data_IF_687258931337
#
_entry.id   IF_687258931337
#
_cell.length_a   1.000
_cell.length_b   1.000
_cell.length_c   1.000
_cell.angle_alpha   90.00
_cell.angle_beta   90.00
_cell.angle_gamma   90.00
#
_symmetry.space_group_name_H-M   'P 1'
#
loop_
_entity.id
_entity.type
_entity.pdbx_description
1 polymer ?
#
# COMPACT_ATOMS: atom_id res chain seq x y z
N UNK A 1 -11.32 10.81 -1.77
CA UNK A 1 -10.51 9.79 -0.93
C UNK A 1 -9.39 9.24 -1.76
N UNK A 2 -8.52 9.18 -0.97
CA UNK A 2 -7.19 8.48 -2.10
C UNK A 2 -7.39 6.80 -2.09
N UNK A 3 -6.69 6.10 -2.83
CA UNK A 3 -7.24 4.97 -3.57
C UNK A 3 -6.34 3.99 -2.56
N UNK A 4 -5.88 4.54 -1.41
CA UNK A 4 -5.36 3.80 -0.29
C UNK A 4 -6.25 3.71 0.56
N UNK A 5 -6.94 4.60 1.13
CA UNK A 5 -8.30 5.01 1.77
C UNK A 5 -9.14 3.89 1.51
N UNK A 6 -9.71 3.97 0.24
CA UNK A 6 -10.40 2.90 -0.78
C UNK A 6 -10.65 1.80 -0.70
N UNK A 7 -9.19 1.27 -0.67
CA UNK A 7 -8.40 -0.03 -1.04
C UNK A 7 -8.53 -0.86 1.07
N UNK A 8 -8.18 0.17 1.63
CA UNK A 8 -8.15 -0.47 3.65
C UNK A 8 -9.98 -0.51 3.97
N UNK A 9 -10.49 0.35 3.28
CA UNK A 9 -11.98 0.37 4.07
C UNK A 9 -12.68 -1.36 2.84
N UNK A 10 -12.24 -1.56 1.97
CA UNK A 10 -12.47 -2.32 1.30
C UNK A 10 -11.92 -3.72 2.03
N UNK A 11 -11.24 -3.89 2.24
CA UNK A 11 -9.83 -4.74 2.92
C UNK A 11 -10.47 -5.09 4.99
N UNK A 12 -11.32 -3.69 5.37
CA UNK A 12 -11.21 -3.93 6.90
C UNK A 12 -12.87 -4.28 7.13
N UNK A 13 -12.92 -4.66 8.24
CA UNK A 13 -14.14 -5.00 8.66
C UNK A 13 -15.30 -3.74 8.66
N UNK A 14 -17.12 -4.17 8.66
CA UNK A 14 -17.37 -2.81 8.68
C UNK A 14 -17.72 -1.68 9.56
N UNK A 15 -16.80 -2.27 10.84
CA UNK A 15 -17.06 -1.76 12.07
C UNK A 15 -15.65 -0.98 12.36
N UNK A 16 -14.43 -1.33 11.28
CA UNK A 16 -13.33 -0.50 11.32
C UNK A 16 -13.70 0.79 11.01
N UNK A 17 -13.09 1.63 11.51
CA UNK A 17 -12.64 3.24 11.18
C UNK A 17 -11.00 3.03 10.55
N UNK A 18 -11.28 4.23 9.65
CA UNK A 18 -9.85 4.42 8.69
C UNK A 18 -9.56 5.58 9.29
N UNK A 19 -8.35 6.10 9.33
CA UNK A 19 -8.44 7.49 9.93
C UNK A 19 -7.26 7.95 9.23
N UNK A 20 -7.16 9.14 8.33
CA UNK A 20 -5.98 9.85 7.97
C UNK A 20 -4.88 10.78 8.42
N UNK A 21 -3.90 10.56 9.18
CA UNK A 21 -3.11 11.45 9.90
C UNK A 21 -2.47 12.48 9.19
N UNK A 22 -2.53 13.46 9.01
CA UNK A 22 -1.33 14.35 8.00
C UNK A 22 0.28 14.24 8.77
N UNK A 23 0.71 13.56 8.31
CA UNK A 23 2.34 13.47 8.33
C UNK A 23 3.89 14.52 8.58
N UNK A 24 2.97 15.83 9.26
CA UNK A 24 3.50 16.65 9.22
C UNK A 24 5.19 16.89 9.36
N UNK A 25 5.39 18.01 10.18
CA UNK A 25 7.03 17.93 10.37
C UNK A 25 6.86 18.16 12.07
N UNK A 26 5.66 18.26 12.74
CA UNK A 26 5.53 18.25 13.93
C UNK A 26 5.64 16.25 13.80
N UNK A 27 4.86 15.87 13.51
CA UNK A 27 4.52 14.11 13.78
C UNK A 27 6.39 13.45 13.09
N UNK A 28 6.67 14.15 12.49
CA UNK A 28 8.29 13.56 11.91
C UNK A 28 9.39 13.95 13.20
N UNK A 29 9.10 14.61 14.22
CA UNK A 29 9.95 14.79 15.07
C UNK A 29 9.34 13.86 16.07
N UNK A 30 8.33 13.63 16.61
CA UNK A 30 7.59 12.61 17.97
C UNK A 30 8.50 11.44 17.99
N UNK A 31 8.77 11.54 19.17
CA UNK A 31 8.87 10.70 20.00
C UNK A 31 7.83 9.30 19.90
N UNK A 32 8.57 8.09 20.22
CA UNK A 32 7.72 6.75 20.12
C UNK A 32 6.54 7.01 21.29
N UNK A 33 6.93 7.90 22.35
CA UNK A 33 6.05 7.67 23.60
C UNK A 33 5.24 8.70 22.89
N UNK A 34 5.77 10.18 23.01
CA UNK A 34 4.59 11.15 22.35
C UNK A 34 3.70 10.53 21.16
N UNK A 35 3.64 9.70 20.69
CA UNK A 35 2.84 9.35 19.63
C UNK A 35 2.15 8.22 20.17
N UNK A 36 2.62 7.39 20.85
CA UNK A 36 1.43 6.65 21.50
C UNK A 36 0.80 6.95 21.99
N UNK A 37 1.04 8.04 23.27
CA UNK A 37 0.16 9.02 24.29
C UNK A 37 -1.18 9.93 23.18
N UNK A 38 -0.29 10.10 22.47
CA UNK A 38 -1.33 10.97 21.64
C UNK A 38 -2.40 9.92 20.92
N UNK A 39 -2.05 8.84 20.36
CA UNK A 39 -3.17 7.75 19.84
C UNK A 39 -3.85 7.48 21.13
N UNK A 40 -3.32 7.48 22.48
CA UNK A 40 -4.42 7.45 23.40
C UNK A 40 -4.95 8.36 24.06
N UNK A 41 -4.46 9.43 23.81
CA UNK A 41 -5.27 10.73 24.30
C UNK A 41 -6.49 11.07 23.08
N UNK A 42 -5.86 11.51 22.27
CA UNK A 42 -6.83 11.79 21.00
C UNK A 42 -7.73 10.85 20.68
N UNK A 43 -7.30 9.68 20.46
CA UNK A 43 -7.90 8.76 19.41
C UNK A 43 -8.52 7.47 20.35
N UNK A 44 -8.68 7.42 21.77
CA UNK A 44 -8.89 6.46 22.82
C UNK A 44 -7.82 4.81 22.37
N UNK A 45 -7.30 4.89 21.82
CA UNK A 45 -6.58 3.69 21.76
C UNK A 45 -5.96 2.81 22.96
N UNK A 46 -6.50 1.83 23.14
CA UNK A 46 -6.21 1.02 23.95
C UNK A 46 -5.20 -0.15 23.65
N UNK A 47 -5.13 -0.88 22.94
CA UNK A 47 -4.13 -1.73 21.89
C UNK A 47 -3.72 -1.17 20.90
N UNK A 48 -2.79 -1.78 20.38
CA UNK A 48 -1.81 -1.35 18.81
C UNK A 48 -1.23 -3.08 18.57
N UNK A 49 -1.51 -3.57 17.31
CA UNK A 49 -0.89 -3.85 16.84
C UNK A 49 -0.07 -3.85 15.71
N UNK A 50 1.18 -4.12 15.43
CA UNK A 50 2.56 -3.32 14.66
C UNK A 50 2.72 -4.89 13.72
N UNK A 51 3.55 -4.75 12.42
CA UNK A 51 4.21 -5.10 11.89
C UNK A 51 5.57 -5.29 12.12
N UNK A 52 5.99 -7.04 11.97
CA UNK A 52 7.35 -6.71 13.01
C UNK A 52 8.70 -6.15 12.57
N UNK A 53 8.58 -4.97 11.61
CA UNK A 53 9.27 -4.36 10.81
C UNK A 53 9.21 -3.03 11.17
N UNK A 54 8.00 -2.79 11.91
CA UNK A 54 7.53 -1.48 11.90
C UNK A 54 7.75 -0.73 13.04
N UNK A 55 8.55 0.82 13.31
CA UNK A 55 9.05 1.51 14.16
C UNK A 55 8.86 2.85 14.49
N UNK A 56 8.71 3.09 15.71
CA UNK A 56 7.14 4.25 15.64
C UNK A 56 8.45 5.55 16.49
N UNK A 57 8.25 6.40 16.11
CA UNK A 57 8.54 7.92 16.44
C UNK A 57 10.11 7.80 15.65
N UNK A 58 10.53 9.20 15.95
CA UNK A 58 11.95 9.85 15.18
C UNK A 58 13.28 8.97 15.51
N UNK A 59 13.02 8.55 17.19
CA UNK A 59 13.88 7.87 18.29
C UNK A 59 14.05 6.65 18.21
N UNK A 60 13.16 5.89 17.00
CA UNK A 60 13.59 4.51 16.69
C UNK A 60 13.45 3.41 17.55
N UNK A 61 12.81 3.27 18.64
CA UNK A 61 13.26 2.47 19.93
C UNK A 61 13.30 0.61 19.32
N UNK A 62 14.16 0.23 20.16
CA UNK A 62 13.81 -1.33 19.87
C UNK A 62 12.25 -2.13 19.81
N UNK A 63 12.07 -3.08 19.25
CA UNK A 63 10.79 -3.51 19.92
C UNK A 63 10.42 -3.96 21.40
N UNK A 64 11.60 -4.45 22.08
CA UNK A 64 10.94 -4.61 22.97
C UNK A 64 10.60 -3.04 24.00
N UNK A 65 11.92 -2.00 23.85
CA UNK A 65 11.37 -0.76 24.24
C UNK A 65 10.20 -0.08 23.87
N UNK A 66 9.86 -0.30 22.88
CA UNK A 66 8.66 0.14 22.64
C UNK A 66 7.44 -0.49 23.29
N UNK A 67 7.56 -2.20 23.72
CA UNK A 67 6.57 -2.80 24.38
C UNK A 67 6.11 -1.90 25.59
N UNK A 68 7.49 -1.98 26.29
CA UNK A 68 7.46 -0.90 27.89
C UNK A 68 6.69 0.20 27.50
N UNK A 69 7.31 0.91 26.63
CA UNK A 69 7.12 2.27 26.46
C UNK A 69 5.36 2.77 26.24
N UNK A 70 4.80 1.37 25.65
CA UNK A 70 3.09 0.66 25.31
C UNK A 70 2.64 0.90 26.67
N UNK A 71 2.88 -0.63 27.47
CA UNK A 71 3.27 -0.74 29.26
C UNK A 71 3.05 0.56 29.79
N UNK A 72 3.47 1.19 29.80
CA UNK A 72 4.11 2.45 30.67
C UNK A 72 2.60 3.74 30.45
N UNK A 73 2.14 3.65 28.94
CA UNK A 73 1.58 4.38 28.63
C UNK A 73 -0.15 3.73 28.95
N UNK A 74 0.03 2.51 29.60
CA UNK A 74 -1.50 1.85 29.35
C UNK A 74 -2.16 1.47 28.04
N UNK A 75 -1.40 1.17 27.27
CA UNK A 75 -1.44 0.52 25.82
C UNK A 75 -1.16 -0.26 25.93
N UNK A 76 -1.94 -1.84 25.62
CA UNK A 76 -1.42 -3.08 25.11
C UNK A 76 -0.47 -2.56 24.24
N UNK A 77 0.38 -3.57 23.75
CA UNK A 77 1.16 -3.49 22.27
C UNK A 77 1.34 -5.18 22.06
N UNK A 78 1.08 -5.57 20.53
CA UNK A 78 1.28 -6.79 20.34
C UNK A 78 1.85 -6.71 18.40
N UNK A 79 2.89 -7.62 18.26
CA UNK A 79 3.58 -7.75 17.44
C UNK A 79 2.70 -9.18 16.14
N UNK A 80 2.40 -8.60 15.15
CA UNK A 80 2.08 -9.59 13.79
C UNK A 80 2.72 -10.63 13.62
N UNK A 81 2.34 -12.00 12.97
CA UNK A 81 3.82 -12.69 12.73
C UNK A 81 3.98 -12.18 11.69
N UNK A 82 5.24 -12.84 11.06
CA UNK A 82 5.90 -12.23 9.18
C UNK A 82 5.08 -13.16 8.66
N UNK A 83 3.92 -12.97 8.12
CA UNK A 83 3.13 -13.91 6.28
C UNK A 83 4.66 -13.86 5.39
N UNK A 84 4.60 -15.23 4.89
CA UNK A 84 5.16 -15.89 4.13
C UNK A 84 4.93 -15.69 2.66
N UNK A 85 5.52 -16.01 1.55
CA UNK A 85 5.03 -16.40 0.50
C UNK A 85 4.96 -17.55 0.32
N UNK A 86 3.94 -18.18 0.02
CA UNK A 86 3.86 -20.15 0.03
C UNK A 86 5.07 -20.27 -0.89
N UNK A 87 4.97 -19.55 -1.97
CA UNK A 87 6.03 -20.25 -3.26
C UNK A 87 7.40 -19.98 -2.36
N UNK A 88 7.92 -18.78 -2.05
CA UNK A 88 9.40 -18.72 -1.89
C UNK A 88 9.36 -18.89 -0.48
N UNK A 89 8.91 -18.74 0.27
CA UNK A 89 9.16 -19.18 1.79
C UNK A 89 9.75 -17.37 2.32
N UNK A 90 10.24 -16.35 1.57
CA UNK A 90 10.16 -15.23 1.72
C UNK A 90 9.16 -14.33 2.62
N UNK A 91 9.57 -13.62 3.37
CA UNK A 91 8.78 -12.57 4.10
C UNK A 91 8.13 -11.62 3.33
N UNK A 92 6.36 -12.05 3.30
CA UNK A 92 5.86 -10.86 2.28
C UNK A 92 5.92 -9.22 3.03
N UNK A 93 6.62 -8.19 2.02
CA UNK A 93 7.44 -6.84 2.69
C UNK A 93 7.16 -6.19 0.98
N UNK A 94 6.83 -4.56 1.40
CA UNK A 94 6.37 -3.78 0.33
C UNK A 94 7.54 -3.59 -0.45
N UNK A 95 9.00 -3.88 -0.19
CA UNK A 95 9.96 -4.01 -0.79
C UNK A 95 10.40 -5.51 -1.88
N UNK A 96 9.58 -6.59 -1.76
CA UNK A 96 9.80 -7.71 -2.02
C UNK A 96 8.43 -7.32 -3.01
N UNK A 97 7.46 -6.63 -2.86
CA UNK A 97 6.10 -6.62 -3.80
C UNK A 97 6.50 -5.72 -4.77
N UNK A 98 7.68 -4.58 -4.22
CA UNK A 98 7.82 -3.88 -5.00
C UNK A 98 8.90 -3.55 -6.25
N UNK A 99 9.53 -4.74 -5.59
CA UNK A 99 10.63 -5.37 -6.57
C UNK A 99 10.24 -6.31 -7.50
N UNK A 100 8.75 -7.00 -7.50
CA UNK A 100 8.08 -7.83 -8.33
C UNK A 100 7.48 -7.42 -9.83
N UNK A 101 6.71 -6.16 -9.04
CA UNK A 101 6.61 -5.51 -10.30
C UNK A 101 7.00 -4.45 -11.21
N UNK A 102 7.94 -4.03 -10.44
CA UNK A 102 9.17 -2.69 -11.29
C UNK A 102 9.91 -3.51 -11.62
N UNK A 103 10.74 -4.36 -11.31
CA UNK A 103 12.09 -5.26 -11.57
C UNK A 103 11.35 -6.45 -12.70
N UNK A 104 11.06 -7.32 -11.50
CA UNK A 104 10.76 -8.81 -12.49
C UNK A 104 9.90 -8.49 -13.67
N UNK A 105 8.27 -7.68 -13.14
CA UNK A 105 7.44 -7.44 -13.90
C UNK A 105 6.38 -8.69 -14.01
N UNK A 106 6.87 -9.67 -12.57
CA UNK A 106 5.82 -10.78 -12.02
C UNK A 106 4.72 -10.33 -11.64
N UNK A 107 3.91 -9.97 -11.84
CA UNK A 107 2.44 -9.58 -11.50
C UNK A 107 1.23 -10.77 -10.62
N UNK A 108 2.15 -11.93 -11.19
CA UNK A 108 1.61 -13.05 -10.18
C UNK A 108 1.88 -13.12 -8.99
N UNK A 109 3.47 -13.27 -8.67
CA UNK A 109 3.82 -12.83 -7.63
C UNK A 109 3.19 -12.02 -6.84
N UNK A 110 3.49 -10.23 -7.51
CA UNK A 110 2.91 -9.39 -6.74
C UNK A 110 1.33 -9.39 -6.23
N UNK A 111 0.68 -10.37 -6.77
CA UNK A 111 -0.71 -10.49 -6.86
C UNK A 111 -1.09 -11.90 -5.28
N UNK A 112 -0.21 -12.31 -5.34
CA UNK A 112 -0.08 -13.79 -4.31
C UNK A 112 0.65 -12.55 -3.45
N UNK A 113 1.37 -12.48 -3.27
CA UNK A 113 2.17 -11.38 -1.69
C UNK A 113 0.88 -9.87 -1.39
N UNK A 114 0.23 -9.65 -2.40
CA UNK A 114 -0.80 -8.11 -1.83
C UNK A 114 -2.10 -9.34 -1.70
N UNK A 115 -2.57 -10.52 -1.88
CA UNK A 115 -3.85 -11.40 -1.65
C UNK A 115 -4.59 -10.66 -2.59
N UNK A 116 -4.65 -10.05 -3.61
CA UNK A 116 -5.44 -9.49 -4.42
C UNK A 116 -4.37 -9.31 -6.03
N UNK A 117 -5.13 -8.72 -7.06
CA UNK A 117 -4.60 -7.91 -8.42
C UNK A 117 -3.87 -6.80 -8.01
N UNK A 118 -2.68 -6.52 -8.45
CA UNK A 118 -1.95 -4.97 -7.94
C UNK A 118 -3.02 -4.11 -9.34
N UNK A 119 -3.25 -3.00 -8.67
CA UNK A 119 -4.31 -2.12 -8.96
C UNK A 119 -3.43 -0.75 -9.32
N UNK A 120 -3.24 -0.45 -10.60
CA UNK A 120 -2.82 1.10 -10.94
C UNK A 120 -3.96 2.01 -11.29
N UNK A 121 -4.16 3.38 -10.70
CA UNK A 121 -5.44 4.23 -11.01
C UNK A 121 -4.52 5.45 -11.82
N UNK A 122 -5.32 5.71 -12.75
CA UNK A 122 -4.53 6.91 -13.44
C UNK A 122 -5.83 7.54 -14.21
N UNK A 123 -5.77 8.34 -15.51
CA UNK A 123 -6.26 9.32 -16.33
C UNK A 123 -5.86 8.95 -17.43
N UNK A 124 -6.73 8.84 -18.61
CA UNK A 124 -6.71 8.79 -19.85
C UNK A 124 -5.94 10.25 -20.07
N UNK A 125 -4.97 10.18 -20.95
CA UNK A 125 -4.07 11.44 -21.12
C UNK A 125 -4.42 11.55 -22.65
N UNK A 126 -4.14 12.66 -23.41
CA UNK A 126 -3.52 13.10 -24.83
C UNK A 126 -2.51 12.55 -25.49
N UNK A 127 -2.60 10.95 -26.03
CA UNK A 127 -1.27 10.81 -26.22
C UNK A 127 -1.04 10.45 -27.97
N UNK A 128 -0.10 10.30 -28.73
CA UNK A 128 0.02 10.59 -30.22
C UNK A 128 -1.10 9.97 -30.87
N UNK A 129 -2.14 9.25 -30.82
CA UNK A 129 -3.04 8.74 -31.11
C UNK A 129 -2.92 8.16 -32.27
N UNK A 130 -1.65 7.52 -32.45
CA UNK A 130 -1.01 6.73 -33.63
C UNK A 130 -1.71 5.44 -33.79
N UNK A 131 -2.64 4.71 -32.69
CA UNK A 131 -3.26 3.71 -32.75
C UNK A 131 -4.60 3.89 -33.25
N UNK A 132 -5.26 5.21 -34.11
CA UNK A 132 -6.54 5.44 -34.42
C UNK A 132 -6.34 5.22 -35.53
N UNK A 133 -4.76 5.76 -36.25
CA UNK A 133 -4.16 5.75 -37.92
C UNK A 133 -3.97 4.37 -38.34
N UNK A 134 -3.75 3.16 -37.35
CA UNK A 134 -3.97 2.18 -37.79
C UNK A 134 -5.08 0.91 -37.46
N UNK A 135 -6.02 1.81 -36.76
CA UNK A 135 -7.64 0.99 -36.89
C UNK A 135 -7.41 0.19 -35.64
N UNK A 136 -6.41 0.74 -34.46
CA UNK A 136 -6.35 0.21 -33.16
C UNK A 136 -6.35 0.96 -32.06
N UNK A 137 -7.81 2.05 -31.86
CA UNK A 137 -7.62 2.85 -31.30
C UNK A 137 -6.88 2.59 -29.50
N UNK A 138 -6.53 3.08 -29.00
CA UNK A 138 -5.58 3.15 -27.81
C UNK A 138 -6.05 4.13 -26.30
N UNK A 139 -6.21 4.38 -25.42
CA UNK A 139 -6.09 5.17 -24.50
C UNK A 139 -4.68 4.96 -23.57
N UNK A 140 -4.13 6.12 -23.89
CA UNK A 140 -2.95 6.38 -22.79
C UNK A 140 -3.37 6.86 -21.66
N UNK A 141 -2.92 5.87 -20.11
CA UNK A 141 -3.49 6.23 -18.96
C UNK A 141 -1.63 6.60 -18.49
N UNK A 142 -2.26 8.00 -17.68
CA UNK A 142 -1.25 8.78 -16.80
C UNK A 142 -1.38 8.39 -15.59
N UNK A 143 -0.60 7.87 -15.14
CA UNK A 143 -0.47 7.17 -13.67
C UNK A 143 0.32 7.99 -12.94
N UNK A 144 0.23 8.24 -11.38
CA UNK A 144 0.89 8.95 -10.45
C UNK A 144 2.48 8.31 -10.39
N UNK A 145 3.64 9.24 -10.35
CA UNK A 145 5.26 9.15 -10.43
C UNK A 145 5.28 8.31 -8.93
N UNK A 146 4.27 8.84 -7.71
CA UNK A 146 4.41 7.88 -6.70
C UNK A 146 4.13 5.90 -7.02
N UNK A 147 3.17 5.78 -7.93
CA UNK A 147 2.77 4.79 -8.29
C UNK A 147 4.12 3.86 -8.89
N UNK A 148 4.07 2.51 -8.35
CA UNK A 148 4.59 1.20 -8.67
C UNK A 148 4.34 0.91 -10.11
N UNK A 149 4.91 1.64 -11.23
CA UNK A 149 4.88 1.15 -12.56
C UNK A 149 5.31 -0.24 -12.75
N UNK A 150 5.07 -0.98 -13.37
CA UNK A 150 5.53 -2.26 -13.72
C UNK A 150 6.46 -2.38 -14.68
N UNK A 151 7.20 -3.43 -14.53
CA UNK A 151 8.61 -3.13 -15.91
C UNK A 151 7.92 -3.20 -17.44
N UNK A 152 8.47 -2.65 -18.28
CA UNK A 152 8.59 -2.44 -19.57
C UNK A 152 7.52 -3.95 -19.86
N UNK A 153 6.88 -4.22 -21.05
CA UNK A 153 6.46 -5.26 -21.68
C UNK A 153 4.45 -5.40 -21.62
N UNK A 154 4.24 -6.23 -22.07
CA UNK A 154 2.71 -6.61 -22.20
C UNK A 154 1.77 -7.62 -21.27
N UNK A 155 0.71 -6.86 -20.97
CA UNK A 155 0.13 -7.30 -19.18
C UNK A 155 -1.69 -7.52 -19.98
N UNK A 156 -1.98 -8.65 -19.13
CA UNK A 156 -3.50 -9.08 -19.59
C UNK A 156 -4.28 -8.24 -17.95
N UNK A 157 -4.80 -7.05 -18.60
CA UNK A 157 -5.58 -6.45 -17.50
C UNK A 157 -7.29 -6.58 -17.61
N UNK A 158 -7.51 -6.16 -16.44
CA UNK A 158 -8.70 -5.71 -16.09
C UNK A 158 -9.03 -4.40 -15.59
N UNK A 159 -9.70 -3.53 -16.67
CA UNK A 159 -9.72 -2.21 -16.34
C UNK A 159 -11.29 -1.77 -16.24
N UNK A 160 -11.53 -1.54 -15.00
CA UNK A 160 -12.37 -0.37 -14.27
C UNK A 160 -12.88 0.85 -15.04
N UNK A 161 -13.71 1.63 -15.88
CA UNK A 161 -13.71 2.41 -16.60
C UNK A 161 -15.01 3.18 -16.52
N UNK A 162 -16.06 4.11 -16.44
CA UNK A 162 -17.34 4.80 -16.42
C UNK A 162 -18.11 3.72 -17.08
N UNK A 163 -18.85 2.89 -15.84
CA UNK A 163 -20.11 2.15 -15.93
C UNK A 163 -19.75 0.54 -16.58
N UNK A 164 -18.24 0.12 -16.39
CA UNK A 164 -17.87 -1.19 -16.59
C UNK A 164 -16.47 -2.01 -16.63
N UNK A 165 -16.62 -3.17 -16.76
CA UNK A 165 -15.03 -3.73 -16.65
C UNK A 165 -14.90 -4.56 -17.77
N UNK A 166 -14.02 -4.28 -18.27
CA UNK A 166 -13.43 -4.93 -19.48
C UNK A 166 -11.99 -5.37 -19.33
N UNK A 167 -12.03 -6.72 -19.81
CA UNK A 167 -10.76 -6.85 -20.81
C UNK A 167 -9.66 -6.24 -21.29
N UNK A 168 -8.32 -6.30 -21.44
CA UNK A 168 -7.75 -5.09 -21.44
C UNK A 168 -5.96 -5.55 -21.97
N UNK A 169 -5.73 -5.45 -22.62
CA UNK A 169 -4.30 -5.33 -23.29
C UNK A 169 -3.53 -4.16 -22.91
N UNK A 170 -2.87 -4.44 -21.60
CA UNK A 170 -2.04 -3.25 -21.45
C UNK A 170 -0.06 -3.15 -21.85
N UNK A 171 0.11 -2.20 -22.43
CA UNK A 171 1.66 -1.83 -23.00
C UNK A 171 2.18 -0.90 -21.59
N UNK A 172 3.16 -1.44 -21.26
CA UNK A 172 4.16 -0.81 -20.76
C UNK A 172 5.61 -0.28 -21.33
N UNK A 173 5.56 0.96 -21.22
CA UNK A 173 7.09 1.45 -22.11
C UNK A 173 6.98 2.65 -22.13
#
# INVERSE_FOLDING_TARGET
ISTKEALLRSLLPSEAEVYALDFDAKMRTMSAADFIAMLRDDYGVRAIVRGHDHTFGHDRPSADTLVHIAAAAGVQMSTAPVLLDEVTGQAVCSSAIRRSIVCDGDMEAAARMLGRAYTLVGTVGAGRRIGRTIGFPTANIEVDSRMAVPRCGVYAALVDVAGGRYGAMLNVG
#
